data_IF_854136730258
#
_entry.id   IF_854136730258
#
_cell.length_a   1.000
_cell.length_b   1.000
_cell.length_c   1.000
_cell.angle_alpha   90.00
_cell.angle_beta   90.00
_cell.angle_gamma   90.00
#
_symmetry.space_group_name_H-M   'P 1'
#
loop_
_entity.id
_entity.type
_entity.pdbx_description
1 polymer ?
#
# COMPACT_ATOMS: atom_id res chain seq x y z
N UNK A 1 15.35 25.03 1.61
CA UNK A 1 15.11 24.03 2.63
C UNK A 1 14.55 22.47 2.12
N UNK A 2 15.32 21.10 2.01
CA UNK A 2 15.02 20.02 1.80
C UNK A 2 13.74 19.46 2.23
N UNK A 3 13.04 19.12 1.80
CA UNK A 3 11.42 18.81 2.08
C UNK A 3 11.10 17.04 2.18
N UNK A 4 10.76 16.46 2.93
CA UNK A 4 9.80 15.40 2.28
C UNK A 4 9.10 14.70 2.66
N UNK A 5 7.79 14.52 2.42
CA UNK A 5 6.57 14.24 2.62
C UNK A 5 6.53 12.49 2.30
N UNK A 6 5.97 11.63 2.99
CA UNK A 6 6.38 10.28 3.50
C UNK A 6 5.79 9.47 4.30
N UNK A 7 5.25 8.41 3.52
CA UNK A 7 4.53 7.13 4.53
C UNK A 7 5.22 6.02 4.94
N UNK A 8 5.24 5.32 5.65
CA UNK A 8 5.72 4.10 6.02
C UNK A 8 4.69 3.01 6.08
N UNK A 9 4.30 1.90 5.43
CA UNK A 9 3.07 1.54 5.13
C UNK A 9 3.68 -0.06 4.68
N UNK A 10 2.78 -1.20 5.06
CA UNK A 10 2.73 -2.88 4.76
C UNK A 10 2.58 -3.21 3.38
N UNK A 11 1.31 -2.66 2.98
CA UNK A 11 0.61 -2.81 1.89
C UNK A 11 0.54 -4.16 1.12
N UNK A 12 -0.16 -5.27 1.58
CA UNK A 12 0.09 -6.39 1.63
C UNK A 12 -1.07 -7.25 1.32
N UNK A 13 -2.07 -7.02 0.38
CA UNK A 13 -1.58 -5.72 -1.27
C UNK A 13 -2.11 -4.58 -0.25
N UNK A 14 -1.80 -3.66 -1.96
CA UNK A 14 -2.29 -2.58 -1.65
C UNK A 14 -3.80 -2.30 -2.24
N UNK A 15 -4.76 -1.87 -1.40
CA UNK A 15 -6.14 -1.53 -1.42
C UNK A 15 -6.50 -0.14 -1.30
N UNK A 16 -8.06 -0.09 -1.91
CA UNK A 16 -9.01 1.06 -1.87
C UNK A 16 -8.08 2.22 -0.78
N UNK A 17 -7.79 1.99 0.65
CA UNK A 17 -7.90 2.70 1.72
C UNK A 17 -6.84 3.17 1.17
N UNK A 18 -5.33 2.28 0.85
CA UNK A 18 -4.81 2.75 0.87
C UNK A 18 -4.27 4.29 -0.15
N UNK A 19 -5.41 4.67 -0.64
CA UNK A 19 -5.01 5.69 -1.88
C UNK A 19 -5.13 7.02 -1.49
N UNK A 20 -6.17 6.84 0.06
CA UNK A 20 -6.59 8.41 1.23
C UNK A 20 -4.92 8.73 1.16
N UNK A 21 -4.10 7.69 1.88
CA UNK A 21 -3.07 7.89 2.17
C UNK A 21 -1.98 8.61 1.11
N UNK A 22 -1.91 7.78 -0.46
CA UNK A 22 -1.12 8.65 -1.50
C UNK A 22 -1.36 9.65 -1.74
N UNK A 23 -2.89 9.94 -1.93
CA UNK A 23 -3.33 11.51 -2.05
C UNK A 23 -2.50 12.43 -1.64
N UNK A 24 -3.22 12.73 0.24
CA UNK A 24 -2.76 13.20 0.94
C UNK A 24 -0.96 13.30 1.26
N UNK A 25 -0.39 12.35 1.07
CA UNK A 25 0.90 12.66 0.53
C UNK A 25 1.12 13.54 -0.50
N UNK A 26 0.41 13.65 -1.66
CA UNK A 26 0.54 13.77 -3.05
C UNK A 26 0.64 15.51 -2.84
N UNK A 27 -0.55 15.41 -1.81
CA UNK A 27 -0.96 16.74 -1.62
C UNK A 27 -0.16 18.00 -0.96
N UNK A 28 0.07 17.49 -0.02
CA UNK A 28 1.37 17.92 1.10
C UNK A 28 2.41 18.32 0.19
N UNK A 29 3.19 17.45 -0.22
CA UNK A 29 3.96 17.57 -1.44
C UNK A 29 4.50 18.61 -1.62
N UNK A 30 3.28 18.50 -3.12
CA UNK A 30 2.73 19.41 -3.81
C UNK A 30 2.76 21.26 -3.00
N UNK A 31 2.08 21.58 -1.64
CA UNK A 31 2.11 22.28 -1.33
C UNK A 31 3.31 23.05 -0.50
N UNK A 32 4.03 21.95 -0.46
CA UNK A 32 5.39 22.17 0.44
C UNK A 32 7.19 22.53 -0.53
N UNK A 33 6.65 22.21 -2.14
CA UNK A 33 7.27 21.80 -3.19
C UNK A 33 8.36 20.18 -2.39
N UNK A 34 7.99 19.65 -2.35
CA UNK A 34 8.33 17.91 -1.41
C UNK A 34 8.85 17.07 -2.10
N UNK A 35 9.93 16.30 -1.54
CA UNK A 35 10.03 14.52 -2.65
C UNK A 35 8.77 14.13 -1.56
N UNK A 36 7.85 13.34 -2.29
CA UNK A 36 7.08 12.66 -2.22
C UNK A 36 7.31 11.05 -2.01
N UNK A 37 7.23 10.32 -1.07
CA UNK A 37 7.51 8.96 -0.67
C UNK A 37 6.89 7.79 -0.07
N UNK A 38 6.91 6.62 -0.04
CA UNK A 38 6.27 5.67 0.31
C UNK A 38 7.64 4.57 0.42
N UNK A 39 7.75 4.46 1.53
CA UNK A 39 8.60 3.24 2.00
C UNK A 39 7.89 2.12 2.59
N UNK A 40 7.87 0.82 2.05
CA UNK A 40 7.35 -0.57 2.34
C UNK A 40 8.21 -0.91 3.19
N UNK A 41 7.51 -1.61 4.27
CA UNK A 41 7.94 -2.93 5.08
C UNK A 41 8.72 -4.02 4.10
N UNK A 42 9.53 -4.47 4.49
CA UNK A 42 10.25 -5.65 4.03
C UNK A 42 9.55 -6.59 4.83
N UNK A 43 8.96 -7.23 5.73
CA UNK A 43 8.19 -7.78 6.29
C UNK A 43 7.19 -8.95 5.11
N UNK A 44 8.00 -10.31 4.67
CA UNK A 44 7.21 -11.08 3.83
C UNK A 44 7.73 -12.39 4.55
N UNK A 45 7.23 -13.45 3.60
CA UNK A 45 7.57 -14.84 4.04
C UNK A 45 6.77 -15.44 4.90
N UNK A 46 5.60 -14.93 5.16
CA UNK A 46 4.60 -15.31 6.66
C UNK A 46 3.36 -15.14 6.05
N UNK A 47 1.90 -15.80 6.65
CA UNK A 47 0.49 -15.49 6.04
C UNK A 47 -0.19 -14.29 6.11
N UNK A 48 0.70 -13.30 7.48
CA UNK A 48 0.40 -11.68 7.26
C UNK A 48 0.92 -11.29 6.63
N UNK A 49 2.29 -11.66 5.82
CA UNK A 49 2.88 -10.96 4.60
C UNK A 49 3.45 -12.13 3.78
N UNK A 50 2.26 -12.21 2.88
CA UNK A 50 2.51 -13.20 1.81
C UNK A 50 3.02 -12.93 0.24
N UNK A 51 3.52 -11.52 0.39
CA UNK A 51 3.85 -10.92 -0.49
C UNK A 51 5.22 -10.31 -0.98
N UNK A 52 5.69 -10.78 -2.08
CA UNK A 52 7.60 -10.89 -1.72
C UNK A 52 7.88 -8.86 -2.00
N UNK A 53 8.72 -8.76 -1.30
CA UNK A 53 9.10 -7.05 -1.47
C UNK A 53 8.64 -6.55 -2.59
N UNK A 54 9.65 -7.19 -3.69
CA UNK A 54 9.67 -6.56 -5.15
C UNK A 54 8.29 -6.45 -5.53
N UNK A 55 8.18 -7.69 -5.40
CA UNK A 55 6.14 -7.82 -6.06
C UNK A 55 5.54 -6.32 -5.53
N UNK A 56 5.76 -6.40 -4.38
CA UNK A 56 4.88 -5.57 -3.64
C UNK A 56 4.87 -3.97 -4.01
N UNK A 57 6.14 -4.00 -4.31
CA UNK A 57 6.76 -2.82 -4.99
C UNK A 57 6.13 -2.09 -5.85
N UNK A 58 6.34 -3.44 -6.77
CA UNK A 58 5.47 -3.08 -8.45
C UNK A 58 4.15 -2.83 -8.23
N UNK A 59 3.67 -3.56 -7.69
CA UNK A 59 2.25 -3.94 -7.62
C UNK A 59 1.55 -2.06 -7.10
N UNK A 60 2.28 -1.69 -5.74
CA UNK A 60 1.98 -0.30 -5.82
C UNK A 60 2.73 0.83 -6.52
N UNK A 61 3.29 0.65 -7.28
CA UNK A 61 3.92 1.59 -8.67
C UNK A 61 2.76 1.31 -9.85
N UNK A 62 2.42 0.20 -9.87
CA UNK A 62 1.02 0.17 -10.88
C UNK A 62 -0.37 0.29 -10.08
N UNK A 63 -0.94 0.26 -9.10
CA UNK A 63 -1.69 0.84 -8.50
C UNK A 63 -2.15 1.88 -8.15
N UNK A 64 -0.81 2.87 -7.97
CA UNK A 64 -0.89 4.27 -7.63
C UNK A 64 -0.29 5.21 -9.23
N UNK A 65 -0.01 4.36 -9.74
CA UNK A 65 0.24 5.13 -11.48
C UNK A 65 -0.48 6.36 -11.60
N UNK A 66 -1.86 5.96 -11.90
CA UNK A 66 -2.66 7.19 -11.99
C UNK A 66 -3.35 8.18 -11.25
N UNK A 67 -2.98 8.26 -9.82
CA UNK A 67 -2.95 9.36 -8.81
C UNK A 67 -2.12 9.89 -8.83
N UNK A 68 -1.07 9.92 -8.73
CA UNK A 68 0.38 9.94 -8.50
C UNK A 68 1.50 10.06 -9.90
N UNK A 69 1.18 10.02 -10.90
CA UNK A 69 1.84 9.39 -11.99
C UNK A 69 3.47 9.80 -12.43
N UNK A 70 4.03 10.45 -11.78
CA UNK A 70 5.51 10.35 -11.41
C UNK A 70 6.24 11.07 -10.12
N UNK A 71 5.54 12.09 -9.10
CA UNK A 71 5.27 12.39 -7.85
C UNK A 71 5.94 11.85 -7.02
N UNK A 72 5.49 10.24 -6.94
CA UNK A 72 5.42 9.84 -5.51
C UNK A 72 6.51 8.69 -6.19
N UNK A 73 7.21 8.84 -5.22
CA UNK A 73 8.51 7.29 -5.61
C UNK A 73 8.16 6.43 -3.86
N UNK A 74 8.58 4.79 -4.52
CA UNK A 74 8.46 3.73 -3.69
C UNK A 74 10.09 3.27 -3.44
N UNK A 75 11.10 4.58 -2.71
CA UNK A 75 12.29 3.57 -2.77
C UNK A 75 12.58 2.52 -1.94
N UNK A 76 13.65 1.23 -3.00
CA UNK A 76 14.37 0.21 -2.31
C UNK A 76 15.19 0.63 -1.88
N UNK A 77 15.50 0.56 -0.70
CA UNK A 77 16.52 0.61 0.98
C UNK A 77 16.39 -0.63 1.74
N UNK A 78 17.91 -1.53 1.17
CA UNK A 78 17.52 -2.50 2.23
C UNK A 78 17.47 -2.22 3.81
N UNK A 79 17.92 -0.96 4.39
CA UNK A 79 18.20 -0.77 5.54
C UNK A 79 17.04 -0.08 6.40
N UNK A 80 16.35 -0.02 5.67
CA UNK A 80 14.35 0.19 5.49
C UNK A 80 13.64 -0.90 6.06
N UNK A 81 13.78 -0.86 7.50
CA UNK A 81 12.46 -2.33 8.55
C UNK A 81 12.00 -1.66 8.88
N UNK A 82 12.08 -0.15 9.32
CA UNK A 82 11.12 0.52 10.36
C UNK A 82 11.01 1.75 10.31
N UNK A 83 9.62 2.61 10.83
CA UNK A 83 9.79 4.16 10.02
C UNK A 83 10.95 5.36 10.53
N UNK A 84 11.62 4.03 12.22
CA UNK A 84 12.57 4.89 12.48
C UNK A 84 13.90 5.06 11.66
N UNK A 85 14.04 3.48 10.72
CA UNK A 85 14.85 3.71 9.93
C UNK A 85 14.70 4.67 8.78
N UNK A 86 13.39 5.02 8.32
CA UNK A 86 13.12 6.19 7.17
C UNK A 86 13.42 7.47 7.78
N UNK A 87 13.59 7.87 8.72
CA UNK A 87 14.22 9.09 9.67
C UNK A 87 15.53 9.26 9.55
N UNK A 88 16.17 7.84 9.88
CA UNK A 88 17.66 8.11 9.57
C UNK A 88 18.00 8.20 8.40
N UNK A 89 17.72 7.56 7.53
CA UNK A 89 17.86 7.57 6.20
C UNK A 89 17.59 9.03 5.60
N UNK A 90 16.81 9.58 5.72
CA UNK A 90 16.12 11.05 5.35
C UNK A 90 17.30 11.96 5.26
N UNK A 91 17.71 11.78 7.05
CA UNK A 91 18.69 12.87 7.53
C UNK A 91 20.21 12.59 6.77
N UNK A 92 20.42 11.96 6.72
CA UNK A 92 21.67 10.78 5.95
C UNK A 92 21.20 11.63 4.12
N UNK A 93 20.68 11.71 4.11
CA UNK A 93 20.00 12.24 2.39
C UNK A 93 20.38 14.04 2.53
N UNK A 94 20.52 14.93 3.53
CA UNK A 94 20.43 16.16 3.86
C UNK A 94 19.33 16.97 3.78
N UNK A 95 17.77 16.10 3.83
CA UNK A 95 16.84 16.31 4.46
C UNK A 95 16.60 17.15 5.78
N UNK A 96 16.27 18.63 5.57
CA UNK A 96 15.85 19.05 7.16
C UNK A 96 14.54 19.16 7.34
N UNK A 97 13.17 19.35 6.86
CA UNK A 97 11.48 19.01 6.97
C UNK A 97 11.31 17.90 6.43
N UNK A 98 10.73 17.42 7.34
CA UNK A 98 10.25 16.31 7.10
C UNK A 98 8.56 15.66 7.57
N UNK A 99 7.55 15.37 6.75
CA UNK A 99 6.30 14.71 7.23
C UNK A 99 5.86 13.66 7.01
N UNK A 100 5.59 13.17 7.95
CA UNK A 100 5.26 11.76 7.94
C UNK A 100 3.69 11.61 7.78
N UNK A 101 3.31 11.02 7.05
CA UNK A 101 1.52 10.58 6.75
C UNK A 101 1.38 9.60 7.29
N UNK A 102 -0.38 9.24 8.14
CA UNK A 102 -0.21 7.98 8.25
C UNK A 102 -2.09 8.19 8.53
N UNK A 103 -2.81 7.04 8.37
CA UNK A 103 -3.80 6.69 8.45
C UNK A 103 -4.42 6.79 10.06
N UNK A 104 -5.72 7.28 10.21
CA UNK A 104 -6.13 7.87 11.60
C UNK A 104 -5.89 6.98 12.41
N UNK A 105 -6.16 5.91 12.60
CA UNK A 105 -5.62 4.51 13.14
C UNK A 105 -4.33 4.50 13.60
N UNK A 106 -3.15 5.39 13.26
CA UNK A 106 -2.00 4.89 13.27
C UNK A 106 -1.36 6.49 14.17
N UNK A 107 -2.05 7.30 13.93
CA UNK A 107 -1.34 8.80 14.39
C UNK A 107 -1.10 8.56 15.86
N UNK A 108 -1.99 8.04 16.96
CA UNK A 108 -1.37 7.95 18.42
C UNK A 108 -0.31 7.04 18.58
N UNK A 109 -0.03 5.84 17.73
CA UNK A 109 1.66 5.24 17.48
C UNK A 109 2.63 6.23 17.03
N UNK A 110 2.34 6.94 15.85
CA UNK A 110 3.78 7.61 15.43
C UNK A 110 3.78 8.61 16.13
N UNK A 111 2.70 9.30 16.89
CA UNK A 111 3.13 10.49 17.43
C UNK A 111 4.47 10.88 18.34
N UNK A 112 4.67 10.26 19.28
CA UNK A 112 6.10 10.10 20.31
C UNK A 112 7.33 10.06 19.23
N UNK A 113 7.04 9.14 18.31
CA UNK A 113 8.29 8.83 17.06
C UNK A 113 8.50 9.98 16.56
N UNK A 114 7.46 10.90 15.97
CA UNK A 114 8.02 12.27 15.33
C UNK A 114 8.36 13.33 15.97
N UNK A 115 7.52 13.19 17.47
CA UNK A 115 8.28 14.06 18.31
C UNK A 115 9.62 14.35 18.66
N UNK A 116 10.20 13.05 18.59
CA UNK A 116 11.99 12.35 18.98
C UNK A 116 12.56 13.00 18.32
N UNK A 117 11.74 13.46 16.74
CA UNK A 117 12.68 13.83 15.55
C UNK A 117 13.13 15.18 15.84
N UNK A 118 12.51 15.87 16.09
CA UNK A 118 12.89 17.31 16.33
C UNK A 118 13.84 17.69 16.79
N UNK A 119 14.50 17.08 16.86
CA UNK A 119 15.89 17.41 17.38
C UNK A 119 16.81 16.98 16.25
N UNK A 120 16.56 16.22 15.56
CA UNK A 120 17.30 15.54 14.36
C UNK A 120 16.78 16.83 12.66
N UNK A 121 15.92 17.30 12.80
CA UNK A 121 15.06 17.92 11.87
C UNK A 121 14.35 19.20 12.15
N UNK A 122 15.17 20.24 11.44
CA UNK A 122 14.38 21.35 11.73
C UNK A 122 12.97 21.60 11.90
N UNK A 123 11.90 21.06 11.26
CA UNK A 123 10.56 20.54 11.21
C UNK A 123 10.39 19.25 10.87
N UNK A 124 9.64 18.44 12.24
CA UNK A 124 9.43 17.34 11.92
C UNK A 124 7.44 17.31 11.92
N UNK A 125 6.71 16.72 11.53
CA UNK A 125 5.41 16.99 11.68
C UNK A 125 4.94 15.34 11.56
N UNK A 126 3.53 15.44 12.23
CA UNK A 126 2.89 14.22 11.81
C UNK A 126 1.31 14.39 11.08
N UNK A 127 0.99 14.01 9.98
CA UNK A 127 -0.59 14.31 9.49
C UNK A 127 -0.91 13.89 9.07
N UNK A 128 -2.68 13.27 9.40
CA UNK A 128 -3.11 12.25 9.11
C UNK A 128 -4.10 12.00 7.97
N UNK A 129 -4.08 11.01 7.48
CA UNK A 129 -5.13 10.84 6.23
C UNK A 129 -6.37 10.98 6.63
N UNK A 130 -6.73 10.18 7.67
CA UNK A 130 -8.23 10.67 7.96
C UNK A 130 -8.64 9.54 8.55
N UNK A 131 -9.82 8.93 9.32
CA UNK A 131 -10.01 7.62 9.34
C UNK A 131 -10.27 6.99 7.94
N UNK A 132 -10.19 5.60 8.06
CA UNK A 132 -10.89 4.91 6.78
C UNK A 132 -12.04 4.98 6.75
N UNK A 133 -12.50 5.06 5.48
CA UNK A 133 -13.74 4.82 4.90
C UNK A 133 -14.37 3.49 5.32
N UNK A 134 -15.57 3.23 6.46
CA UNK A 134 -16.07 2.25 6.08
C UNK A 134 -16.33 1.01 4.97
N UNK A 135 -16.45 1.42 3.61
CA UNK A 135 -16.71 0.75 2.73
C UNK A 135 -15.27 0.20 2.01
N UNK A 136 -14.33 0.74 2.63
CA UNK A 136 -12.77 0.05 2.05
C UNK A 136 -12.58 -0.72 2.70
N UNK A 137 -12.13 -2.07 2.43
CA UNK A 137 -11.55 -3.38 2.93
C UNK A 137 -10.12 -3.00 3.55
N UNK A 138 -10.00 -3.71 4.18
CA UNK A 138 -8.63 -3.52 4.85
C UNK A 138 -7.38 -4.31 4.32
N UNK A 139 -6.54 -4.36 4.14
CA UNK A 139 -5.59 -5.44 3.46
C UNK A 139 -5.71 -7.00 4.03
N UNK A 140 -6.18 -6.94 5.25
CA UNK A 140 -6.37 -8.24 6.27
C UNK A 140 -7.65 -8.61 5.45
N UNK A 141 -8.52 -8.20 5.19
CA UNK A 141 -10.19 -8.56 5.09
C UNK A 141 -9.97 -8.91 3.20
N UNK A 142 -9.04 -8.58 2.26
CA UNK A 142 -8.73 -8.41 1.26
C UNK A 142 -7.88 -9.72 1.06
N UNK A 143 -7.10 -10.19 2.00
CA UNK A 143 -6.37 -11.31 2.05
C UNK A 143 -7.48 -12.64 2.43
N UNK A 144 -7.97 -11.97 3.67
CA UNK A 144 -9.31 -13.25 3.99
C UNK A 144 -10.10 -13.31 2.55
N UNK A 145 -10.65 -12.77 1.41
CA UNK A 145 -11.36 -13.14 0.45
C UNK A 145 -10.32 -13.67 -0.42
N UNK A 146 -9.30 -13.75 -0.77
CA UNK A 146 -8.53 -14.10 -1.34
C UNK A 146 -8.30 -15.96 -0.70
N UNK A 147 -7.74 -16.20 0.54
CA UNK A 147 -8.28 -17.15 1.10
C UNK A 147 -9.76 -17.99 1.27
N UNK A 148 -10.86 -17.40 0.58
CA UNK A 148 -11.96 -17.52 0.48
C UNK A 148 -12.63 -17.98 -1.17
N UNK A 149 -12.01 -17.78 -1.80
CA UNK A 149 -12.21 -18.20 -3.17
C UNK A 149 -12.76 -17.01 -3.73
N UNK A 150 -12.79 -16.07 -3.16
CA UNK A 150 -13.49 -14.82 -3.69
C UNK A 150 -13.07 -13.85 -4.55
N UNK A 151 -12.46 -14.33 -5.78
CA UNK A 151 -11.43 -13.42 -6.49
C UNK A 151 -11.96 -12.07 -6.89
N UNK A 152 -13.36 -11.93 -7.74
CA UNK A 152 -13.83 -10.67 -7.92
C UNK A 152 -13.86 -9.54 -6.50
N UNK A 153 -14.17 -10.35 -5.61
CA UNK A 153 -14.21 -9.20 -4.43
C UNK A 153 -12.88 -9.21 -3.90
N UNK A 154 -11.91 -9.54 -3.98
CA UNK A 154 -10.56 -9.51 -3.62
C UNK A 154 -9.87 -8.78 -4.38
N UNK A 155 -9.89 -8.80 -5.98
CA UNK A 155 -9.54 -7.50 -7.20
C UNK A 155 -10.64 -6.06 -7.19
N UNK A 156 -11.64 -6.21 -6.52
CA UNK A 156 -12.45 -4.78 -6.57
C UNK A 156 -11.47 -4.41 -5.02
N UNK A 157 -11.60 -5.04 -4.21
CA UNK A 157 -10.79 -4.34 -3.14
C UNK A 157 -9.40 -3.67 -2.91
N UNK A 158 -8.62 -4.44 -4.33
CA UNK A 158 -7.22 -3.92 -4.50
C UNK A 158 -7.28 -2.13 -4.62
N UNK A 159 -6.07 -1.34 -5.14
CA UNK A 159 -6.49 -0.52 -5.51
C UNK A 159 -5.84 -0.55 -6.92
N UNK A 160 -6.67 -0.06 -8.24
CA UNK A 160 -6.19 -0.28 -9.06
C UNK A 160 -5.14 -1.01 -10.02
N UNK A 161 -5.29 -1.95 -9.88
CA UNK A 161 -4.43 -2.80 -10.43
C UNK A 161 -5.44 -3.46 -11.70
N UNK A 162 -4.54 -4.09 -12.63
CA UNK A 162 -4.78 -4.82 -13.22
C UNK A 162 -4.95 -6.26 -13.04
N UNK A 163 -6.31 -7.32 -13.96
CA UNK A 163 -6.44 -8.38 -13.76
C UNK A 163 -5.18 -9.39 -12.96
N UNK A 164 -4.22 -9.10 -14.81
CA UNK A 164 -3.22 -9.99 -14.16
C UNK A 164 -2.12 -9.75 -13.01
N UNK A 165 -1.75 -8.56 -12.63
CA UNK A 165 -1.26 -8.12 -11.23
C UNK A 165 -2.46 -8.42 -10.19
N UNK A 166 -3.48 -8.20 -10.34
CA UNK A 166 -4.53 -8.79 -9.08
C UNK A 166 -4.54 -10.40 -8.73
N UNK A 167 -5.09 -11.10 -9.97
CA UNK A 167 -4.40 -12.10 -9.79
C UNK A 167 -3.04 -13.37 -9.54
N UNK A 168 -1.92 -12.68 -10.05
CA UNK A 168 -0.82 -12.91 -9.19
C UNK A 168 -0.33 -13.08 -8.16
N UNK A 169 -0.87 -11.40 -7.44
CA UNK A 169 -0.94 -10.98 -5.97
C UNK A 169 -2.05 -12.24 -5.20
N UNK A 170 -3.06 -12.77 -5.53
CA UNK A 170 -4.56 -13.62 -5.06
C UNK A 170 -3.15 -14.90 -5.17
N UNK A 171 -2.63 -15.29 -5.95
CA UNK A 171 -2.19 -16.90 -6.08
C UNK A 171 -1.24 -16.53 -5.05
N UNK A 172 -0.33 -15.68 -5.01
CA UNK A 172 1.04 -15.71 -3.83
C UNK A 172 0.29 -15.57 -2.19
N UNK A 173 -1.21 -15.12 -1.72
CA UNK A 173 -1.81 -15.27 -1.25
C UNK A 173 -2.14 -16.59 -0.09
N UNK A 174 -2.44 -17.39 -1.66
CA UNK A 174 -2.96 -18.58 -1.40
C UNK A 174 -2.18 -19.30 -1.01
N UNK A 175 -0.92 -19.75 -1.89
CA UNK A 175 0.32 -20.41 -1.27
C UNK A 175 0.50 -20.09 -0.23
N UNK A 176 0.91 -18.96 0.09
CA UNK A 176 1.36 -18.88 1.49
C UNK A 176 0.39 -19.23 3.01
N UNK A 177 -0.77 -19.39 2.43
CA UNK A 177 -1.16 -20.16 3.22
C UNK A 177 -1.80 -21.14 3.42
N UNK A 178 -1.70 -22.04 2.15
CA UNK A 178 -2.53 -23.15 1.82
C UNK A 178 -1.49 -23.64 0.54
N UNK A 179 -0.12 -24.09 0.76
CA UNK A 179 0.64 -24.88 -0.38
C UNK A 179 0.11 -25.66 -1.69
N UNK A 180 -1.29 -26.32 -0.90
CA UNK A 180 -1.74 -27.34 -1.70
C UNK A 180 -3.15 -26.67 -2.54
N UNK A 181 -3.79 -25.87 -1.45
CA UNK A 181 -4.75 -25.13 -2.64
C UNK A 181 -4.73 -24.94 -3.78
N UNK A 182 -3.56 -24.50 -4.58
CA UNK A 182 -3.35 -24.16 -6.13
C UNK A 182 -3.99 -25.60 -7.33
N UNK A 183 -3.58 -26.64 -6.23
CA UNK A 183 -3.83 -27.47 -7.11
C UNK A 183 -5.71 -27.99 -7.39
N UNK A 184 -6.10 -27.42 -6.11
CA UNK A 184 -7.57 -27.33 -5.75
C UNK A 184 -8.77 -27.28 -7.15
N UNK A 185 -9.52 -27.92 -7.39
CA UNK A 185 -10.96 -27.08 -8.08
C UNK A 185 -11.35 -26.38 -7.73
N UNK A 186 -11.24 -25.88 -6.76
CA UNK A 186 -11.50 -23.88 -6.27
C UNK A 186 -10.24 -22.99 -6.87
N UNK A 187 -9.30 -23.39 -7.16
CA UNK A 187 -8.45 -21.62 -7.52
C UNK A 187 -9.07 -22.20 -9.34
N UNK A 188 -9.17 -23.45 -9.86
CA UNK A 188 -9.66 -23.66 -11.30
C UNK A 188 -11.13 -22.56 -11.66
N UNK A 189 -11.42 -22.93 -10.73
CA UNK A 189 -13.31 -22.78 -10.98
C UNK A 189 -13.02 -20.94 -10.58
N UNK A 190 -12.12 -20.58 -10.11
CA UNK A 190 -12.49 -18.93 -9.86
C UNK A 190 -11.82 -18.37 -11.22
N UNK A 191 -10.97 -19.11 -12.23
CA UNK A 191 -10.39 -18.15 -13.37
C UNK A 191 -11.53 -18.87 -14.39
N UNK A 192 -12.16 -19.60 -14.52
CA UNK A 192 -13.08 -19.75 -15.59
C UNK A 192 -14.45 -18.96 -15.04
N UNK A 193 -14.81 -18.89 -14.22
CA UNK A 193 -16.05 -18.42 -13.63
C UNK A 193 -15.96 -16.55 -14.35
N UNK A 194 -14.63 -16.09 -14.22
CA UNK A 194 -14.10 -14.83 -14.85
C UNK A 194 -14.57 -14.41 -16.72
N UNK A 195 -14.08 -15.86 -17.12
CA UNK A 195 -13.70 -16.15 -18.71
C UNK A 195 -14.98 -15.87 -18.80
N UNK A 196 -16.27 -16.76 -18.54
CA UNK A 196 -17.95 -16.40 -18.38
C UNK A 196 -18.82 -15.15 -18.22
N UNK A 197 -17.87 -13.92 -17.96
CA UNK A 197 -19.41 -13.22 -17.54
C UNK A 197 -18.04 -11.89 -16.95
N UNK A 198 -17.71 -11.77 -18.60
CA UNK A 198 -16.86 -10.12 -19.06
C UNK A 198 -17.49 -8.95 -18.47
N UNK A 199 -18.81 -9.06 -18.63
CA UNK A 199 -19.99 -7.77 -18.57
C UNK A 199 -20.19 -7.46 -17.84
N UNK A 200 -20.36 -8.22 -16.49
CA UNK A 200 -20.54 -7.64 -14.86
C UNK A 200 -19.62 -6.66 -14.14
N UNK A 201 -18.18 -6.50 -14.55
CA UNK A 201 -17.59 -5.88 -13.85
C UNK A 201 -17.64 -4.58 -14.49
N UNK A 202 -18.10 -4.71 -15.74
CA UNK A 202 -17.73 -3.41 -16.30
C UNK A 202 -18.95 -2.12 -16.10
N UNK A 203 -20.04 -2.89 -15.00
CA UNK A 203 -21.32 -1.92 -14.48
C UNK A 203 -21.12 -1.28 -13.91
N UNK A 204 -20.35 -1.41 -12.80
CA UNK A 204 -19.71 -0.67 -11.23
C UNK A 204 -18.84 0.62 -11.24
N UNK A 205 -18.12 0.91 -12.48
CA UNK A 205 -17.17 1.67 -12.72
C UNK A 205 -17.10 3.19 -13.31
N UNK A 206 -18.66 3.31 -13.59
CA UNK A 206 -19.01 4.58 -14.46
C UNK A 206 -20.36 5.32 -13.21
N UNK A 207 -20.37 4.75 -12.03
CA UNK A 207 -21.41 5.92 -11.31
C UNK A 207 -20.17 6.17 -10.05
N UNK A 208 -19.74 6.96 -10.09
CA UNK A 208 -19.46 8.21 -8.90
C UNK A 208 -17.97 8.76 -9.20
#
# INVERSE_FOLDING_TARGET
>A
MKTAVFAFARMQPPTKGHIRVVNVIQQIATENNADAMVFLSRSEGDKKNPIPFDVKREACQEAFREIAPSSITFPDIATIKSPLNVFRWLAEQGYEKVIMVAGGDRIGKYFDLVERQRTRFKYAALASAGERDDEFLSASEVRALALQGEFCKFWTGTAHLSLQTALYLYKLIVEASNPDALNSEVFTNALTRHHQDPASVGAERDSN
#
